data_IF_344853132036
#
_entry.id   IF_344853132036
#
_cell.length_a   1.000
_cell.length_b   1.000
_cell.length_c   1.000
_cell.angle_alpha   90.00
_cell.angle_beta   90.00
_cell.angle_gamma   90.00
#
_symmetry.space_group_name_H-M   'P 1'
#
loop_
_entity.id
_entity.type
_entity.pdbx_description
1 polymer ?
#
# COMPACT_ATOMS: atom_id res chain seq x y z
N UNK A 1 11.93 7.41 -1.41
CA UNK A 1 9.85 7.39 -1.34
C UNK A 1 9.63 8.45 -2.78
N UNK A 2 8.71 8.49 -3.55
CA UNK A 2 8.21 8.52 -4.34
C UNK A 2 7.14 9.61 -4.25
N UNK A 3 7.28 10.71 -4.27
CA UNK A 3 5.55 11.80 -4.05
C UNK A 3 4.03 11.06 -4.51
N UNK A 4 3.34 11.42 -3.66
CA UNK A 4 1.72 10.99 -4.15
C UNK A 4 1.48 12.89 -4.17
N UNK A 5 0.84 13.41 -5.38
CA UNK A 5 0.36 14.35 -5.28
C UNK A 5 -0.83 14.63 -5.52
N UNK A 6 -1.51 16.05 -5.01
CA UNK A 6 -3.01 16.18 -5.84
C UNK A 6 -3.38 16.34 -7.34
N UNK A 7 -3.92 15.73 -7.64
CA UNK A 7 -3.68 16.43 -9.38
C UNK A 7 -4.24 17.64 -9.47
N UNK A 8 -5.14 18.25 -8.78
CA UNK A 8 -5.93 19.32 -8.75
C UNK A 8 -4.73 20.99 -8.91
N UNK A 9 -4.01 20.66 -7.98
CA UNK A 9 -2.91 21.59 -7.54
C UNK A 9 -1.59 21.65 -7.38
N UNK A 10 -1.02 19.83 -7.40
CA UNK A 10 0.41 19.63 -7.08
C UNK A 10 0.79 19.51 -6.03
N UNK A 11 0.46 19.58 -4.68
CA UNK A 11 0.63 19.73 -3.49
C UNK A 11 1.25 18.11 -3.57
N UNK A 12 1.81 17.88 -2.73
CA UNK A 12 2.28 16.74 -1.79
C UNK A 12 1.00 16.20 -0.78
N UNK A 13 0.77 15.41 -1.47
CA UNK A 13 -0.13 14.46 -0.21
C UNK A 13 0.19 13.47 0.76
N UNK A 14 1.01 12.54 0.37
CA UNK A 14 2.12 11.63 0.66
C UNK A 14 3.01 11.02 -0.43
N UNK A 15 3.74 9.75 0.58
CA UNK A 15 4.98 9.50 -0.33
C UNK A 15 4.51 7.87 -0.23
N UNK A 16 4.81 7.61 -0.86
CA UNK A 16 5.54 6.07 -1.04
C UNK A 16 6.75 5.50 -0.75
N UNK A 17 6.87 4.24 0.50
CA UNK A 17 8.60 4.42 0.85
C UNK A 17 8.00 2.70 -0.49
N UNK A 18 9.30 2.82 -0.66
CA UNK A 18 10.13 2.12 -1.45
C UNK A 18 11.32 1.68 -1.28
N UNK A 19 11.47 0.64 -1.36
CA UNK A 19 12.77 -0.76 -0.90
C UNK A 19 13.90 0.22 -2.02
N UNK A 20 15.01 0.42 -1.80
CA UNK A 20 16.23 -0.03 -2.39
C UNK A 20 17.47 -0.58 -1.23
N UNK A 21 17.84 -1.81 -2.71
CA UNK A 21 19.25 -2.61 -1.73
C UNK A 21 20.85 -1.53 -2.11
N UNK A 22 21.24 -1.60 -1.28
CA UNK A 22 22.62 -1.17 -1.62
C UNK A 22 23.75 -2.22 -1.31
N UNK A 23 23.46 -3.07 -2.44
CA UNK A 23 24.29 -4.43 -2.79
C UNK A 23 26.15 -4.09 -2.72
N UNK A 24 26.54 -4.76 -2.09
CA UNK A 24 28.11 -4.39 -1.63
C UNK A 24 29.31 -5.03 -3.22
N UNK A 25 28.74 -5.36 -4.26
CA UNK A 25 29.19 -5.89 -5.07
C UNK A 25 28.21 -5.64 -6.39
N UNK A 26 26.77 -5.01 -6.33
CA UNK A 26 26.04 -4.86 -7.51
C UNK A 26 25.60 -3.36 -7.80
N UNK A 27 26.12 -2.50 -6.54
CA UNK A 27 25.59 -1.03 -6.05
C UNK A 27 23.88 -1.05 -5.87
N UNK A 28 23.45 -0.04 -6.39
CA UNK A 28 21.98 -0.07 -6.02
C UNK A 28 21.13 -0.77 -6.79
N UNK A 29 20.37 -1.93 -5.89
CA UNK A 29 19.39 -2.75 -6.69
C UNK A 29 18.09 -1.94 -6.14
N UNK A 30 17.09 -2.32 -7.46
CA UNK A 30 15.72 -2.07 -7.36
C UNK A 30 14.98 -3.16 -7.36
N UNK A 31 13.30 -2.79 -6.45
CA UNK A 31 12.80 -4.32 -6.29
C UNK A 31 12.71 -5.07 -6.57
N UNK A 32 12.03 -4.84 -8.34
CA UNK A 32 12.00 -5.54 -9.27
C UNK A 32 13.39 -6.88 -9.23
N UNK A 33 14.50 -6.56 -8.82
CA UNK A 33 15.51 -7.55 -8.99
C UNK A 33 16.13 -8.57 -7.71
N UNK A 34 15.25 -8.11 -6.70
CA UNK A 34 15.20 -9.26 -5.74
C UNK A 34 13.73 -9.54 -5.21
N UNK A 35 13.12 -8.57 -5.28
CA UNK A 35 11.31 -8.82 -4.62
C UNK A 35 11.07 -10.74 -4.76
N UNK A 36 11.02 -10.90 -5.67
CA UNK A 36 10.64 -12.55 -6.50
C UNK A 36 11.82 -13.50 -5.66
N UNK A 37 12.47 -13.59 -5.34
CA UNK A 37 13.91 -13.92 -4.83
C UNK A 37 13.27 -14.18 -3.59
N UNK A 38 12.83 -12.91 -2.49
CA UNK A 38 12.60 -12.76 -0.91
C UNK A 38 11.44 -13.51 -1.35
N UNK A 39 10.06 -13.71 -1.92
CA UNK A 39 8.65 -14.22 -1.70
C UNK A 39 9.75 -15.85 -1.76
N UNK A 40 10.28 -16.38 -3.02
CA UNK A 40 10.59 -17.21 -3.51
C UNK A 40 11.09 -18.28 -2.18
N UNK A 41 12.01 -17.84 -1.31
CA UNK A 41 12.61 -18.08 -0.03
C UNK A 41 12.13 -17.66 1.09
N UNK A 42 11.09 -16.96 1.05
CA UNK A 42 9.78 -16.79 2.49
C UNK A 42 10.04 -15.56 3.37
N UNK A 43 11.04 -14.80 2.79
CA UNK A 43 11.68 -14.01 3.97
C UNK A 43 11.04 -12.46 3.69
N UNK A 44 9.92 -12.56 2.33
CA UNK A 44 9.75 -10.89 1.92
C UNK A 44 9.08 -10.46 3.39
N UNK A 45 8.89 -10.81 4.28
CA UNK A 45 8.03 -10.76 5.34
C UNK A 45 8.75 -9.60 6.15
N UNK A 46 10.61 -9.98 6.22
CA UNK A 46 11.22 -9.53 7.19
C UNK A 46 11.94 -8.38 6.45
N UNK A 47 11.58 -8.01 5.39
CA UNK A 47 11.62 -6.67 4.42
C UNK A 47 10.88 -5.82 4.75
N UNK A 48 9.21 -6.55 4.68
CA UNK A 48 7.87 -5.84 4.93
C UNK A 48 7.83 -5.11 6.26
N UNK A 49 8.28 -5.95 7.44
CA UNK A 49 8.58 -5.53 8.54
C UNK A 49 9.52 -4.18 9.32
N UNK A 50 10.74 -4.31 8.31
CA UNK A 50 11.59 -3.67 7.99
C UNK A 50 11.48 -2.63 7.74
N UNK A 51 11.24 -2.39 6.67
CA UNK A 51 10.36 -1.45 5.74
C UNK A 51 9.18 -0.66 6.83
N UNK A 52 8.25 -1.22 7.22
CA UNK A 52 7.60 -0.72 8.29
C UNK A 52 8.11 0.02 9.41
N UNK A 53 9.02 -0.48 10.14
CA UNK A 53 9.48 0.04 11.02
C UNK A 53 10.10 1.58 10.63
N UNK A 54 10.81 1.45 9.29
CA UNK A 54 11.75 2.37 8.94
C UNK A 54 10.83 3.66 8.53
N UNK A 55 9.36 3.01 8.16
CA UNK A 55 8.07 4.30 7.93
C UNK A 55 7.82 4.52 9.04
N UNK A 56 7.74 4.37 10.40
CA UNK A 56 6.91 4.32 11.27
C UNK A 56 8.35 5.60 11.99
N UNK A 57 9.78 5.03 11.87
CA UNK A 57 10.82 6.21 12.40
C UNK A 57 10.63 7.19 11.36
N UNK A 58 10.52 6.95 10.53
CA UNK A 58 10.63 8.32 9.76
C UNK A 58 9.05 9.20 9.63
N UNK A 59 8.15 8.91 9.94
CA UNK A 59 7.01 9.39 10.60
C UNK A 59 6.92 9.89 11.83
N UNK A 60 7.67 9.97 13.16
CA UNK A 60 8.24 10.43 14.33
C UNK A 60 8.75 11.60 14.34
N UNK A 61 9.41 11.32 13.25
CA UNK A 61 10.91 12.23 13.04
C UNK A 61 9.85 13.63 12.20
N UNK A 62 9.07 12.96 11.23
CA UNK A 62 8.53 14.56 10.48
C UNK A 62 7.74 15.38 11.19
N UNK A 63 7.12 14.24 12.55
CA UNK A 63 5.80 14.57 13.64
C UNK A 63 6.93 15.90 14.45
N UNK A 64 8.13 15.47 14.79
CA UNK A 64 9.22 16.22 15.59
C UNK A 64 9.11 17.16 14.40
N UNK A 65 9.27 17.33 13.56
CA UNK A 65 9.42 18.84 12.47
C UNK A 65 8.46 19.48 12.20
N UNK A 66 7.19 18.96 12.07
CA UNK A 66 5.83 19.85 12.59
C UNK A 66 5.10 19.13 10.89
N UNK A 67 5.96 18.45 10.26
CA UNK A 67 4.90 18.01 8.98
C UNK A 67 4.40 17.19 8.91
N UNK A 68 2.94 17.56 8.40
CA UNK A 68 2.24 16.45 8.45
C UNK A 68 1.76 15.51 7.01
N UNK A 69 3.39 15.42 6.89
CA UNK A 69 3.03 14.41 5.68
C UNK A 69 2.74 12.71 5.47
N UNK A 70 1.85 12.45 4.93
CA UNK A 70 1.38 10.59 4.82
C UNK A 70 3.03 10.02 4.45
N UNK A 71 3.01 8.69 4.78
CA UNK A 71 3.75 7.25 3.81
C UNK A 71 3.08 6.43 3.66
N UNK A 72 3.05 5.64 2.63
CA UNK A 72 2.40 4.39 2.80
C UNK A 72 3.58 3.95 2.33
N UNK A 73 3.08 2.20 2.99
CA UNK A 73 3.96 1.26 3.08
C UNK A 73 3.57 -0.11 2.58
N UNK A 74 4.35 -0.96 0.92
CA UNK A 74 3.41 -1.94 0.62
C UNK A 74 3.99 -2.92 1.83
N UNK A 75 2.75 -4.24 1.75
CA UNK A 75 3.34 -5.88 2.44
C UNK A 75 2.53 -6.62 1.56
N UNK A 76 4.14 -7.19 1.12
CA UNK A 76 3.21 -8.88 1.11
C UNK A 76 2.27 -9.62 1.27
N UNK A 77 1.49 -9.97 0.47
CA UNK A 77 -0.04 -11.29 0.65
C UNK A 77 0.94 -12.11 2.10
N UNK A 78 2.13 -12.86 2.04
CA UNK A 78 2.77 -13.76 2.74
C UNK A 78 2.53 -13.28 4.08
N UNK A 79 2.56 -12.17 3.73
CA UNK A 79 3.00 -11.17 5.26
C UNK A 79 1.69 -11.05 5.96
N UNK A 80 0.45 -10.35 5.27
CA UNK A 80 -0.45 -9.97 5.44
C UNK A 80 -1.37 -10.98 6.22
N UNK A 81 -1.07 -12.45 5.60
CA UNK A 81 -2.01 -13.50 5.52
C UNK A 81 -1.60 -14.73 6.88
N UNK A 82 -0.26 -14.28 7.51
CA UNK A 82 0.29 -14.32 8.80
C UNK A 82 -0.57 -14.26 10.20
N UNK A 83 -1.15 -15.01 11.33
CA UNK A 83 -1.87 -14.51 12.58
C UNK A 83 -0.54 -13.46 13.53
N UNK A 84 0.30 -13.70 12.68
CA UNK A 84 1.38 -12.74 13.88
C UNK A 84 1.11 -11.19 13.13
N UNK A 85 0.91 -10.77 11.97
CA UNK A 85 1.15 -9.86 11.23
C UNK A 85 0.53 -8.42 12.37
N UNK A 86 -1.07 -8.35 12.93
CA UNK A 86 -1.38 -7.70 13.83
C UNK A 86 -0.54 -7.08 14.98
N UNK A 87 -0.08 -8.55 15.62
CA UNK A 87 0.86 -8.22 16.59
C UNK A 87 1.84 -7.71 16.22
N UNK A 88 2.73 -7.39 15.39
CA UNK A 88 3.68 -6.77 14.62
C UNK A 88 3.42 -6.25 14.58
N UNK A 89 2.40 -5.28 13.46
CA UNK A 89 2.60 -4.00 13.63
C UNK A 89 2.55 -3.48 14.63
N UNK A 90 1.62 -3.71 15.82
CA UNK A 90 1.28 -3.02 16.57
C UNK A 90 2.53 -2.99 17.59
N UNK A 91 3.35 -4.18 17.77
CA UNK A 91 4.62 -4.09 18.45
C UNK A 91 5.36 -2.94 17.77
N UNK A 92 5.82 -3.16 16.26
CA UNK A 92 6.53 -2.11 15.91
C UNK A 92 6.08 -0.51 16.04
N UNK A 93 4.73 -0.17 15.80
CA UNK A 93 4.36 0.96 16.11
C UNK A 93 4.38 1.92 17.00
N UNK A 94 3.88 1.04 18.31
CA UNK A 94 4.11 1.31 19.11
C UNK A 94 5.26 2.00 20.23
N UNK A 95 6.18 1.39 19.57
CA UNK A 95 7.73 1.93 19.70
C UNK A 95 7.88 3.48 19.13
N UNK A 96 7.03 4.20 18.75
CA UNK A 96 7.37 5.15 17.77
C UNK A 96 6.30 6.26 18.14
N UNK A 97 6.34 7.41 18.45
CA UNK A 97 5.35 8.91 18.67
C UNK A 97 4.83 9.21 16.82
N UNK A 98 3.54 8.69 16.05
CA UNK A 98 2.92 9.42 15.51
C UNK A 98 1.33 8.86 15.31
N UNK A 99 0.78 10.01 15.01
CA UNK A 99 -0.60 9.74 14.36
C UNK A 99 -0.72 8.62 13.34
N UNK A 100 -1.63 7.53 13.59
CA UNK A 100 -1.05 6.63 12.58
C UNK A 100 -2.11 7.09 11.10
N UNK A 101 -2.86 7.96 11.45
CA UNK A 101 -3.66 8.10 10.15
C UNK A 101 -2.97 8.91 9.30
N UNK A 102 -1.79 8.65 9.77
CA UNK A 102 -0.38 9.58 8.75
C UNK A 102 0.35 7.74 7.78
N UNK A 103 0.37 6.89 7.95
CA UNK A 103 0.72 5.30 7.88
C UNK A 103 -0.93 4.91 7.11
N UNK A 104 -0.26 4.67 5.32
CA UNK A 104 -1.13 3.91 4.75
C UNK A 104 -0.68 2.33 4.14
N UNK A 105 -1.14 1.45 4.50
CA UNK A 105 -0.95 0.20 4.33
C UNK A 105 -1.32 -0.67 3.02
N UNK A 106 -0.76 -0.62 1.99
CA UNK A 106 -0.72 -0.92 0.82
C UNK A 106 -0.56 -2.33 0.68
N UNK A 107 -1.73 -2.81 0.20
CA UNK A 107 -2.60 -4.14 -0.03
C UNK A 107 -2.56 -4.55 -1.42
N UNK A 108 -2.01 -5.01 -2.12
CA UNK A 108 -1.95 -5.65 -3.38
C UNK A 108 -3.24 -6.44 -4.46
N UNK A 109 -3.60 -6.78 -5.56
CA UNK A 109 -4.84 -7.40 -5.49
C UNK A 109 -4.84 -8.89 -5.52
N UNK A 110 -4.18 -9.92 -5.60
CA UNK A 110 -3.89 -11.32 -5.86
C UNK A 110 -4.25 -11.72 -4.57
N UNK A 111 -4.96 -11.28 -3.53
CA UNK A 111 -5.01 -11.90 -1.93
C UNK A 111 -5.98 -12.91 -2.31
N UNK A 112 -5.97 -13.55 -3.11
CA UNK A 112 -7.66 -13.66 -3.33
C UNK A 112 -7.79 -15.58 -3.20
N UNK A 113 -6.54 -16.35 -2.57
CA UNK A 113 -6.97 -17.80 -2.48
C UNK A 113 -6.54 -18.45 -1.38
N UNK A 114 -5.00 -17.94 -0.68
CA UNK A 114 -4.38 -17.97 0.50
C UNK A 114 -5.02 -17.48 1.94
N UNK A 115 -5.55 -18.35 3.15
CA UNK A 115 -5.92 -16.93 4.24
C UNK A 115 -6.65 -15.91 3.88
N UNK A 116 -7.70 -15.77 3.11
CA UNK A 116 -8.42 -14.42 2.94
C UNK A 116 -9.17 -14.08 3.97
N UNK A 117 -9.77 -15.12 5.30
CA UNK A 117 -10.57 -14.90 6.45
C UNK A 117 -9.72 -13.96 7.30
N UNK A 118 -8.07 -14.78 7.49
CA UNK A 118 -7.02 -14.02 8.04
C UNK A 118 -6.57 -12.72 7.48
N UNK A 119 -6.01 -12.70 6.31
CA UNK A 119 -6.21 -11.49 5.51
C UNK A 119 -7.00 -10.06 5.80
N UNK A 120 -8.26 -10.93 5.39
CA UNK A 120 -9.23 -9.67 6.02
C UNK A 120 -9.81 -9.41 7.44
N UNK A 121 -9.48 -10.42 8.44
CA UNK A 121 -9.44 -10.11 9.76
C UNK A 121 -8.26 -9.14 10.22
N UNK A 122 -6.81 -9.23 9.36
CA UNK A 122 -6.09 -8.55 9.68
C UNK A 122 -5.96 -7.11 9.42
N UNK A 123 -6.20 -6.94 8.24
CA UNK A 123 -6.84 -5.84 7.57
C UNK A 123 -7.65 -4.56 8.38
N UNK A 124 -8.65 -5.36 9.05
CA UNK A 124 -9.44 -4.92 9.59
C UNK A 124 -8.98 -4.72 10.63
N UNK A 125 -8.36 -5.18 11.71
CA UNK A 125 -7.31 -4.93 13.17
C UNK A 125 -6.50 -3.50 12.55
N UNK A 126 -6.10 -3.28 10.82
CA UNK A 126 -4.92 -2.57 11.56
C UNK A 126 -6.13 -1.44 10.71
N UNK A 127 -6.77 -1.40 10.62
CA UNK A 127 -8.30 -0.07 10.20
C UNK A 127 -8.54 0.09 11.82
N UNK A 128 -8.86 -0.83 12.36
CA UNK A 128 -9.07 -0.54 13.85
C UNK A 128 -8.12 0.60 14.80
N UNK A 129 -6.90 0.28 14.43
CA UNK A 129 -5.90 1.06 15.18
C UNK A 129 -5.50 2.22 14.33
N UNK A 130 -6.21 2.77 13.31
CA UNK A 130 -6.19 4.23 12.62
C UNK A 130 -5.09 4.06 11.29
N UNK A 131 -5.03 3.09 10.97
CA UNK A 131 -4.27 3.08 10.07
C UNK A 131 -4.93 3.48 8.51
N UNK A 132 -4.75 3.76 7.53
CA UNK A 132 -5.65 3.77 6.10
C UNK A 132 -5.00 2.57 5.33
N UNK A 133 -5.53 2.33 4.99
CA UNK A 133 -5.84 1.14 3.63
C UNK A 133 -6.00 1.35 2.16
N UNK A 134 -4.93 0.99 1.40
CA UNK A 134 -4.89 1.26 0.13
C UNK A 134 -4.52 -0.03 -0.60
N UNK A 135 -6.07 -0.66 -1.76
CA UNK A 135 -5.62 -1.31 -2.32
C UNK A 135 -5.13 -1.15 -3.88
N UNK A 136 -3.93 -1.60 -4.08
CA UNK A 136 -2.82 -1.54 -5.21
C UNK A 136 -3.03 -2.28 -6.40
N UNK A 137 -3.06 -2.00 -7.33
CA UNK A 137 -2.84 -2.94 -8.82
C UNK A 137 -4.35 -3.29 -9.33
N UNK A 138 -5.80 -2.19 -8.63
CA UNK A 138 -6.30 -2.53 -9.06
C UNK A 138 -7.16 -2.23 -10.35
N UNK A 139 -7.73 -3.61 -10.68
CA UNK A 139 -8.09 -4.08 -12.20
C UNK A 139 -7.31 -4.15 -13.15
N UNK A 140 -6.09 -4.79 -13.09
CA UNK A 140 -4.87 -5.66 -13.09
C UNK A 140 -5.87 -7.13 -13.65
N UNK A 141 -6.60 -7.56 -12.81
CA UNK A 141 -7.45 -8.65 -12.84
C UNK A 141 -8.91 -9.23 -12.18
N UNK A 142 -9.51 -10.11 -12.50
CA UNK A 142 -11.35 -9.87 -12.15
C UNK A 142 -11.49 -9.97 -10.24
N UNK A 143 -10.65 -9.73 -9.59
CA UNK A 143 -11.06 -9.61 -8.04
C UNK A 143 -11.15 -8.43 -7.48
N UNK A 144 -10.25 -7.51 -8.19
CA UNK A 144 -10.72 -6.29 -7.67
C UNK A 144 -12.04 -5.73 -6.51
N UNK A 145 -13.27 -5.92 -7.88
CA UNK A 145 -14.88 -5.35 -6.89
C UNK A 145 -14.99 -5.92 -6.07
N UNK A 146 -14.56 -7.70 -5.15
CA UNK A 146 -15.37 -7.99 -4.55
C UNK A 146 -14.63 -7.58 -3.12
N UNK A 147 -13.36 -7.57 -3.52
CA UNK A 147 -12.50 -6.73 -2.52
C UNK A 147 -13.08 -5.10 -1.97
N UNK A 148 -12.97 -4.50 -3.09
CA UNK A 148 -13.86 -3.08 -2.96
C UNK A 148 -14.89 -3.16 -2.37
N UNK A 149 -15.79 -4.45 -1.75
CA UNK A 149 -16.78 -4.25 -1.18
C UNK A 149 -16.95 -4.87 0.67
N UNK A 150 -15.84 -5.66 0.47
CA UNK A 150 -15.40 -6.14 1.55
C UNK A 150 -14.64 -5.86 2.51
N UNK A 151 -13.37 -5.72 1.86
CA UNK A 151 -12.43 -5.22 2.60
C UNK A 151 -12.60 -3.41 3.24
N UNK A 152 -12.36 -2.79 4.53
CA UNK A 152 -12.48 -1.27 5.00
C UNK A 152 -11.07 -0.63 4.07
N UNK A 153 -11.19 -0.82 2.62
CA UNK A 153 -10.40 0.35 1.54
C UNK A 153 -10.41 1.53 1.37
N UNK A 154 -9.42 2.01 2.04
CA UNK A 154 -9.56 3.85 1.81
C UNK A 154 -9.15 5.10 0.54
N UNK A 155 -8.07 4.01 -0.34
CA UNK A 155 -7.43 4.62 -1.67
C UNK A 155 -7.74 2.96 -2.46
N UNK A 156 -7.55 3.83 -3.57
CA UNK A 156 -7.84 2.67 -4.63
C UNK A 156 -6.51 3.06 -5.77
N UNK A 157 -5.28 2.05 -5.92
CA UNK A 157 -4.55 2.40 -7.00
C UNK A 157 -4.47 1.94 -8.16
N UNK A 158 -4.85 2.89 -9.29
CA UNK A 158 -5.40 2.32 -10.30
C UNK A 158 -3.98 1.87 -11.18
N UNK A 159 -4.16 0.17 -11.70
CA UNK A 159 -2.89 -0.09 -12.16
C UNK A 159 -2.66 0.79 -13.87
N UNK A 160 -1.05 0.58 -13.81
CA UNK A 160 -0.61 1.44 -14.78
C UNK A 160 -1.25 0.66 -15.81
N UNK A 161 -1.61 -0.03 -16.61
CA UNK A 161 -2.16 -0.49 -17.62
C UNK A 161 -3.67 -0.07 -17.85
N UNK A 162 -4.31 0.23 -16.97
CA UNK A 162 -5.73 0.66 -17.19
C UNK A 162 -4.82 2.45 -17.75
N UNK A 163 -4.40 3.01 -17.29
CA UNK A 163 -3.78 4.76 -17.18
C UNK A 163 -3.18 4.37 -19.07
N UNK A 164 -2.79 3.42 -19.34
CA UNK A 164 -1.35 3.53 -20.61
C UNK A 164 -2.87 3.21 -21.35
N UNK A 165 -4.10 2.28 -21.67
CA UNK A 165 -5.33 2.21 -22.41
C UNK A 165 -5.81 3.14 -22.41
N UNK A 166 -5.86 4.04 -21.24
CA UNK A 166 -6.57 5.43 -21.62
C UNK A 166 -5.98 6.49 -22.60
N UNK A 167 -5.65 6.48 -23.82
CA UNK A 167 -5.33 6.45 -25.00
C UNK A 167 -6.40 6.30 -25.77
N UNK A 168 -6.75 5.56 -25.97
CA UNK A 168 -8.22 5.16 -26.68
C UNK A 168 -9.73 5.81 -25.96
N UNK A 169 -10.78 6.03 -27.16
CA UNK A 169 -12.18 6.62 -26.25
C UNK A 169 -12.89 5.77 -25.14
N UNK A 170 -12.42 4.27 -25.36
CA UNK A 170 -13.22 2.96 -24.75
C UNK A 170 -12.09 2.80 -23.50
N UNK A 171 -10.84 2.93 -23.89
CA UNK A 171 -10.20 3.51 -22.49
C UNK A 171 -10.32 4.66 -21.47
N UNK A 172 -10.40 5.63 -21.96
CA UNK A 172 -10.91 6.91 -21.37
C UNK A 172 -12.11 6.50 -20.75
N UNK A 173 -13.24 6.32 -21.35
CA UNK A 173 -14.68 5.81 -20.87
C UNK A 173 -14.52 4.80 -19.21
N UNK A 174 -13.36 3.70 -19.82
CA UNK A 174 -12.94 2.71 -18.69
C UNK A 174 -12.78 3.28 -17.29
N UNK A 175 -11.70 4.00 -17.76
CA UNK A 175 -10.75 4.51 -15.94
C UNK A 175 -11.85 5.82 -15.79
N UNK A 176 -12.70 6.23 -16.56
CA UNK A 176 -13.80 7.15 -15.62
C UNK A 176 -14.89 6.55 -15.08
N UNK A 177 -15.26 5.09 -15.50
CA UNK A 177 -16.22 4.28 -15.23
C UNK A 177 -15.63 3.84 -13.42
N UNK A 178 -14.52 3.45 -13.40
CA UNK A 178 -13.79 3.05 -12.38
C UNK A 178 -13.13 4.02 -11.45
N UNK A 179 -13.26 5.10 -11.47
CA UNK A 179 -13.02 6.13 -11.00
C UNK A 179 -14.09 6.55 -9.96
N UNK A 180 -15.15 6.60 -11.12
CA UNK A 180 -16.68 6.75 -10.76
C UNK A 180 -17.36 5.87 -9.37
N UNK A 181 -17.14 4.64 -9.79
CA UNK A 181 -17.26 3.82 -8.76
C UNK A 181 -16.60 3.78 -7.34
N UNK A 182 -15.14 4.27 -7.66
CA UNK A 182 -14.56 4.16 -6.15
C UNK A 182 -14.95 5.16 -5.56
N UNK A 183 -15.09 6.65 -5.78
CA UNK A 183 -15.73 7.94 -5.43
C UNK A 183 -17.49 7.22 -4.79
N UNK A 184 -18.05 6.63 -5.87
CA UNK A 184 -19.17 6.54 -5.12
C UNK A 184 -19.15 5.66 -3.83
N UNK A 185 -18.27 4.55 -3.57
CA UNK A 185 -18.11 4.17 -2.75
C UNK A 185 -16.84 4.87 -1.38
N UNK A 186 -16.80 5.82 -1.26
CA UNK A 186 -16.49 6.82 -0.45
C UNK A 186 -14.68 6.77 -0.51
N UNK A 187 -14.19 6.02 -1.23
CA UNK A 187 -12.74 6.10 -1.69
C UNK A 187 -11.93 7.27 -2.29
N UNK A 188 -11.28 7.24 -2.19
CA UNK A 188 -10.10 7.92 -3.12
C UNK A 188 -9.92 6.93 -3.94
N UNK A 189 -9.28 8.08 -5.30
CA UNK A 189 -8.35 7.30 -6.41
C UNK A 189 -6.95 7.96 -6.51
N UNK A 190 -6.13 6.69 -6.63
CA UNK A 190 -4.69 6.95 -7.03
C UNK A 190 -4.20 6.55 -8.27
N UNK A 191 -3.77 7.59 -9.19
CA UNK A 191 -3.33 7.38 -10.62
C UNK A 191 -2.13 7.48 -10.83
#
# INVERSE_FOLDING_TARGET
MQFIVRGKDGTVWAAEAVSRWDHPRKGLLYPGSYIELLEAEGTIAELDFYIFEEVCRQLERWQAEGRQLRISCNFARITIGRESFVQQIKEISERYVFDHARLILEITEDAMELNKETAFSNVSQCKEMGFLIALDDAGSGFSSFADLRDYPIDIVKIDRSILNAAVTQRGVALLRGIAALVHNLEMKVLC
#
